data_IF_489102518910
#
_entry.id   IF_489102518910
#
_cell.length_a   1.000
_cell.length_b   1.000
_cell.length_c   1.000
_cell.angle_alpha   90.00
_cell.angle_beta   90.00
_cell.angle_gamma   90.00
#
_symmetry.space_group_name_H-M   'P 1'
#
loop_
_entity.id
_entity.type
_entity.pdbx_description
1 polymer ?
#
# COMPACT_ATOMS: atom_id res chain seq x y z
N UNK A 1 -71.87 17.15 37.50
CA UNK A 1 -71.47 15.78 38.27
C UNK A 1 -69.69 15.57 38.08
N UNK A 2 -68.88 15.17 38.90
CA UNK A 2 -67.93 14.78 39.19
C UNK A 2 -66.75 15.17 38.58
N UNK A 3 -65.88 15.88 39.02
CA UNK A 3 -64.63 15.20 39.63
C UNK A 3 -63.95 13.97 39.09
N UNK A 4 -62.45 13.28 39.54
CA UNK A 4 -61.25 14.63 39.70
C UNK A 4 -60.18 13.78 40.07
N UNK A 5 -59.15 14.40 39.72
CA UNK A 5 -57.38 14.46 39.58
C UNK A 5 -56.96 13.09 39.43
N UNK A 6 -56.25 13.51 39.22
CA UNK A 6 -54.57 12.92 39.62
C UNK A 6 -53.51 13.05 38.53
N UNK A 7 -52.72 13.57 38.20
CA UNK A 7 -51.39 13.74 39.37
C UNK A 7 -50.11 13.25 38.87
N UNK A 8 -49.40 14.29 39.07
CA UNK A 8 -47.36 13.94 39.39
C UNK A 8 -46.63 13.82 38.14
N UNK A 9 -46.09 14.98 37.81
CA UNK A 9 -44.68 14.82 38.27
C UNK A 9 -43.55 13.64 37.44
N UNK A 10 -43.36 13.18 36.21
CA UNK A 10 -41.55 12.62 36.19
C UNK A 10 -41.40 13.55 34.81
N UNK A 11 -40.40 14.65 35.27
CA UNK A 11 -39.57 15.02 34.69
C UNK A 11 -38.09 14.23 34.87
N UNK A 12 -37.13 14.09 34.06
CA UNK A 12 -36.12 13.27 34.28
C UNK A 12 -35.67 11.61 33.16
N UNK A 13 -34.76 11.64 32.82
CA UNK A 13 -34.37 10.70 32.27
C UNK A 13 -34.75 9.80 31.22
N UNK A 14 -34.46 10.76 29.77
CA UNK A 14 -33.63 9.76 28.84
C UNK A 14 -33.03 10.94 28.08
N UNK A 15 -31.76 11.29 28.44
CA UNK A 15 -30.21 10.61 27.75
C UNK A 15 -30.73 10.96 26.09
N UNK A 16 -30.47 12.35 25.81
CA UNK A 16 -28.57 12.88 26.29
C UNK A 16 -27.93 11.95 24.64
N UNK A 17 -28.53 11.76 23.58
CA UNK A 17 -28.00 11.10 22.15
C UNK A 17 -28.04 11.77 21.24
N UNK A 18 -28.39 12.87 20.88
CA UNK A 18 -28.58 13.29 19.70
C UNK A 18 -27.70 15.09 19.42
N UNK A 19 -26.49 15.36 20.61
CA UNK A 19 -25.67 16.32 20.23
C UNK A 19 -24.36 15.70 20.17
N UNK A 20 -24.03 14.68 19.30
CA UNK A 20 -22.59 13.82 19.28
C UNK A 20 -22.64 13.73 17.55
N UNK A 21 -23.61 14.43 16.62
CA UNK A 21 -23.15 14.33 15.04
C UNK A 21 -23.21 15.68 14.60
N UNK A 22 -22.67 16.43 15.09
CA UNK A 22 -21.87 17.49 14.60
C UNK A 22 -20.48 18.14 14.88
N UNK A 23 -19.53 17.31 15.53
CA UNK A 23 -18.08 17.63 15.41
C UNK A 23 -17.29 16.71 14.54
N UNK A 24 -17.41 16.23 13.70
CA UNK A 24 -16.84 15.24 12.74
C UNK A 24 -17.07 16.15 11.01
N UNK A 25 -17.39 17.37 10.95
CA UNK A 25 -16.82 18.21 9.43
C UNK A 25 -15.50 18.67 10.03
N UNK A 26 -14.62 18.41 8.44
CA UNK A 26 -13.43 18.66 8.82
C UNK A 26 -12.23 18.49 9.57
N UNK A 27 -11.98 16.84 9.56
CA UNK A 27 -10.51 16.49 8.92
C UNK A 27 -10.52 16.28 7.65
N UNK A 28 -10.24 17.33 6.64
CA UNK A 28 -9.82 17.31 5.37
C UNK A 28 -9.14 15.95 5.56
N UNK A 29 -8.96 14.78 4.58
CA UNK A 29 -8.39 13.84 4.63
C UNK A 29 -7.75 14.55 3.20
N UNK A 30 -6.56 14.68 3.46
CA UNK A 30 -5.68 15.20 2.61
C UNK A 30 -5.09 13.88 2.06
N UNK A 31 -5.63 13.72 0.92
CA UNK A 31 -5.48 12.88 0.01
C UNK A 31 -3.89 13.01 0.02
N UNK A 32 -3.29 12.28 0.77
CA UNK A 32 -1.64 12.31 0.01
C UNK A 32 -1.71 11.60 -0.77
N UNK A 33 -1.95 11.92 -1.83
CA UNK A 33 -1.94 11.37 -3.54
C UNK A 33 -0.52 11.03 -3.62
N UNK A 34 -0.46 9.40 -3.45
CA UNK A 34 0.54 8.88 -3.75
C UNK A 34 1.08 8.71 -5.11
N UNK A 35 1.88 9.25 -5.81
CA UNK A 35 2.12 9.39 -6.91
C UNK A 35 2.48 7.91 -7.80
N UNK A 36 3.30 7.11 -6.62
CA UNK A 36 3.73 6.10 -7.76
C UNK A 36 3.92 5.09 -5.99
N UNK A 37 3.96 3.78 -6.46
CA UNK A 37 3.73 2.46 -5.36
C UNK A 37 5.17 1.87 -5.53
N UNK A 38 6.09 1.45 -4.61
CA UNK A 38 7.32 1.30 -4.44
C UNK A 38 7.25 -0.18 -3.79
N UNK A 39 8.66 -0.85 -3.84
CA UNK A 39 8.84 -2.40 -3.02
C UNK A 39 10.06 -2.15 -2.52
N UNK A 40 10.08 -2.26 -0.99
CA UNK A 40 11.72 -3.37 -0.66
C UNK A 40 11.12 -4.82 -0.56
N UNK A 41 11.77 -5.69 -1.10
CA UNK A 41 11.97 -7.20 -1.76
C UNK A 41 13.32 -7.19 -0.84
N UNK A 42 13.51 -8.33 0.30
CA UNK A 42 14.51 -8.93 0.88
C UNK A 42 14.25 -10.52 0.45
N UNK A 43 15.46 -11.13 0.04
CA UNK A 43 15.59 -12.38 -0.63
C UNK A 43 16.39 -13.10 0.02
N UNK A 44 16.73 -14.54 0.03
CA UNK A 44 17.30 -15.07 0.52
C UNK A 44 18.36 -15.40 -0.61
N UNK A 45 20.21 -15.08 0.33
CA UNK A 45 21.06 -15.80 -1.28
C UNK A 45 22.28 -14.23 -0.51
N UNK A 46 23.65 -14.83 -1.28
CA UNK A 46 24.51 -13.38 -1.52
C UNK A 46 24.21 -12.60 -2.62
N UNK A 47 24.36 -11.47 -2.36
CA UNK A 47 24.66 -10.44 -3.73
C UNK A 47 25.69 -10.71 -4.74
N UNK A 48 26.46 -11.68 -4.60
CA UNK A 48 27.35 -11.57 -5.82
C UNK A 48 26.37 -13.02 -6.47
N UNK A 49 25.53 -13.69 -6.19
CA UNK A 49 24.78 -14.89 -6.84
C UNK A 49 23.31 -14.06 -7.39
N UNK A 50 23.09 -12.61 -6.92
CA UNK A 50 21.73 -11.88 -7.34
C UNK A 50 21.99 -10.99 -8.66
N UNK A 51 21.20 -11.50 -9.40
CA UNK A 51 21.33 -10.62 -10.85
C UNK A 51 20.01 -10.37 -10.77
N UNK A 52 20.29 -8.65 -11.01
CA UNK A 52 19.49 -7.63 -11.09
C UNK A 52 18.54 -7.79 -12.66
N UNK A 53 19.21 -8.71 -13.60
CA UNK A 53 18.27 -9.09 -14.47
C UNK A 53 17.37 -10.18 -14.99
N UNK A 54 17.45 -10.84 -13.81
CA UNK A 54 17.08 -12.28 -13.04
C UNK A 54 15.83 -12.28 -12.93
N UNK A 55 16.35 -11.62 -11.25
CA UNK A 55 15.27 -10.77 -10.94
C UNK A 55 14.04 -10.06 -12.08
N UNK A 56 14.42 -9.09 -12.48
CA UNK A 56 13.58 -7.75 -13.02
C UNK A 56 13.09 -9.23 -13.98
N UNK A 57 13.49 -10.23 -15.27
CA UNK A 57 12.62 -10.68 -15.76
C UNK A 57 11.85 -11.82 -14.98
N UNK A 58 11.95 -12.47 -13.88
CA UNK A 58 11.01 -13.09 -13.10
C UNK A 58 9.78 -12.29 -12.52
N UNK A 59 10.22 -10.81 -12.02
CA UNK A 59 8.90 -10.12 -11.85
C UNK A 59 8.12 -9.85 -13.07
N UNK A 60 8.67 -9.97 -14.17
CA UNK A 60 8.19 -9.16 -15.05
C UNK A 60 7.05 -10.65 -15.57
N UNK A 61 7.87 -11.53 -15.52
CA UNK A 61 6.99 -13.00 -15.93
C UNK A 61 5.62 -12.93 -15.10
N UNK A 62 5.59 -13.04 -13.60
CA UNK A 62 4.86 -13.36 -12.19
C UNK A 62 3.48 -12.76 -12.86
N UNK A 63 4.09 -11.27 -13.08
CA UNK A 63 2.90 -10.10 -13.54
C UNK A 63 2.33 -9.59 -14.62
N UNK A 64 3.02 -10.49 -15.81
CA UNK A 64 2.53 -10.17 -17.11
C UNK A 64 2.98 -8.78 -17.28
N UNK A 65 4.18 -8.30 -17.40
CA UNK A 65 4.63 -6.92 -17.09
C UNK A 65 5.71 -6.91 -18.50
N UNK A 66 6.57 -5.56 -19.07
CA UNK A 66 7.62 -6.04 -19.72
C UNK A 66 8.94 -6.12 -18.83
N UNK A 67 10.22 -5.99 -18.75
CA UNK A 67 11.05 -5.82 -18.48
C UNK A 67 11.51 -4.51 -18.26
N UNK A 68 11.03 -4.05 -19.47
CA UNK A 68 11.58 -2.26 -18.72
C UNK A 68 10.63 -1.96 -18.43
N UNK A 69 9.55 -2.53 -17.48
CA UNK A 69 8.45 -1.45 -16.74
C UNK A 69 8.77 -1.99 -15.28
N UNK A 70 10.05 -2.58 -15.00
CA UNK A 70 10.47 -3.26 -13.72
C UNK A 70 11.71 -2.16 -13.78
N UNK A 71 11.50 -1.29 -12.67
CA UNK A 71 12.74 -0.34 -12.44
C UNK A 71 13.33 -0.95 -11.08
N UNK A 72 14.85 -1.08 -11.03
CA UNK A 72 15.27 -1.75 -9.48
C UNK A 72 16.13 -0.45 -9.38
N UNK A 73 16.04 0.48 -8.38
CA UNK A 73 16.34 1.57 -7.84
C UNK A 73 17.73 1.46 -7.09
N UNK A 74 17.36 0.80 -5.99
CA UNK A 74 18.41 0.16 -5.56
C UNK A 74 18.74 -1.34 -5.36
N UNK A 75 20.16 -2.30 -4.74
CA UNK A 75 20.19 -3.63 -4.54
C UNK A 75 21.21 -3.58 -3.50
N UNK A 76 21.18 -3.75 -2.53
CA UNK A 76 22.07 -4.21 -1.17
C UNK A 76 22.81 -5.18 -0.54
N UNK A 77 23.68 -5.35 0.23
CA UNK A 77 24.35 -6.47 0.63
C UNK A 77 23.65 -7.38 1.60
N UNK A 78 23.47 -8.66 1.53
CA UNK A 78 21.97 -8.99 2.22
C UNK A 78 20.78 -9.55 1.39
N UNK A 79 20.84 -8.81 0.03
CA UNK A 79 19.68 -9.10 -0.55
C UNK A 79 18.26 -8.47 -0.31
N UNK A 80 18.68 -7.39 -0.40
CA UNK A 80 17.53 -5.99 -0.45
C UNK A 80 17.38 -5.32 -1.67
N UNK A 81 16.28 -5.51 -2.11
CA UNK A 81 15.87 -4.84 -3.54
C UNK A 81 14.93 -4.10 -3.18
N UNK A 82 15.18 -2.75 -3.51
CA UNK A 82 14.65 -1.39 -4.18
C UNK A 82 13.78 -1.35 -5.84
N UNK A 83 12.48 -1.57 -5.69
CA UNK A 83 11.77 -1.14 -7.07
C UNK A 83 10.51 -1.06 -7.18
N UNK A 84 10.22 -0.30 -8.33
CA UNK A 84 9.12 0.28 -8.97
C UNK A 84 8.70 -0.64 -10.24
N UNK A 85 7.63 -0.69 -10.14
CA UNK A 85 6.84 -1.04 -11.79
C UNK A 85 6.24 0.09 -12.35
N UNK A 86 6.22 0.27 -13.91
CA UNK A 86 5.67 1.55 -14.71
C UNK A 86 4.43 1.13 -14.97
N UNK A 87 2.96 1.71 -15.13
CA UNK A 87 2.37 1.45 -16.09
C UNK A 87 2.94 0.69 -17.02
N UNK A 88 1.97 -0.38 -17.72
CA UNK A 88 2.07 -0.99 -19.12
C UNK A 88 1.68 0.26 -19.91
N UNK A 89 2.72 -0.13 -21.57
CA UNK A 89 2.16 0.96 -22.24
C UNK A 89 0.99 1.19 -22.97
N UNK A 90 0.74 1.95 -23.75
CA UNK A 90 -0.47 1.98 -24.70
C UNK A 90 -0.47 0.72 -25.80
N UNK A 91 1.07 0.51 -26.16
CA UNK A 91 1.10 -0.89 -27.64
C UNK A 91 1.11 -1.92 -26.47
N UNK A 92 1.40 -1.81 -25.59
CA UNK A 92 1.17 -3.84 -24.62
C UNK A 92 -0.57 -3.84 -24.43
N UNK A 93 -1.20 -2.64 -24.16
CA UNK A 93 -2.50 -2.54 -23.67
C UNK A 93 -3.53 -2.86 -24.81
N UNK A 94 -2.46 -2.72 -26.04
CA UNK A 94 -3.63 -2.64 -27.17
C UNK A 94 -3.41 -4.33 -28.36
N UNK A 95 -2.48 -4.80 -27.53
CA UNK A 95 -1.92 -6.04 -27.90
C UNK A 95 -3.23 -7.19 -27.92
N UNK A 96 -3.37 -8.28 -29.02
CA UNK A 96 -4.59 -8.80 -28.46
C UNK A 96 -4.31 -9.95 -27.59
N UNK A 97 -3.10 -10.29 -27.14
CA UNK A 97 -2.70 -11.05 -25.97
C UNK A 97 -2.53 -10.36 -24.73
N UNK A 98 -3.29 -9.24 -24.72
CA UNK A 98 -3.02 -8.70 -23.14
C UNK A 98 -4.26 -8.92 -22.24
N UNK A 99 -3.45 -9.35 -21.11
CA UNK A 99 -4.13 -10.07 -20.23
C UNK A 99 -4.90 -9.54 -19.30
N UNK A 100 -5.21 -9.73 -18.11
CA UNK A 100 -6.15 -9.02 -17.10
C UNK A 100 -5.30 -8.55 -16.22
N UNK A 101 -3.87 -9.51 -16.01
CA UNK A 101 -2.83 -8.97 -15.38
C UNK A 101 -2.10 -7.66 -15.92
N UNK A 102 -1.78 -7.86 -17.57
CA UNK A 102 -1.05 -7.03 -18.27
C UNK A 102 -1.91 -5.12 -17.96
N UNK A 103 -3.37 -5.68 -17.71
CA UNK A 103 -3.79 -4.06 -17.78
C UNK A 103 -3.52 -3.58 -16.86
N UNK A 104 -2.80 -4.39 -15.34
CA UNK A 104 -3.10 -3.66 -14.28
C UNK A 104 -2.21 -2.23 -13.95
N UNK A 105 -2.78 -1.54 -13.61
CA UNK A 105 -1.59 -0.69 -13.45
C UNK A 105 -0.09 -1.20 -12.00
N UNK A 106 0.90 0.16 -12.62
CA UNK A 106 2.60 -0.41 -12.21
C UNK A 106 2.11 -0.54 -10.53
N UNK A 107 1.36 0.44 -9.44
CA UNK A 107 0.87 0.19 -8.20
C UNK A 107 0.16 -0.80 -8.28
N UNK A 108 -1.02 -1.00 -8.81
CA UNK A 108 -1.28 -2.51 -8.99
C UNK A 108 -1.24 -3.81 -8.67
N UNK A 109 -0.32 -3.71 -9.65
CA UNK A 109 0.88 -5.15 -9.69
C UNK A 109 1.92 -4.94 -8.34
N UNK A 110 2.20 -3.66 -7.74
CA UNK A 110 3.12 -4.17 -7.01
C UNK A 110 2.05 -4.51 -5.95
N UNK A 111 1.14 -4.22 -4.94
CA UNK A 111 -0.05 -4.67 -4.59
C UNK A 111 -0.36 -6.03 -4.53
N UNK A 112 -0.74 -6.17 -5.81
CA UNK A 112 -0.76 -7.92 -6.44
C UNK A 112 0.46 -8.59 -5.45
N UNK A 113 1.57 -8.24 -6.38
CA UNK A 113 2.72 -9.16 -5.50
C UNK A 113 2.69 -9.24 -4.31
N UNK A 114 2.77 -8.07 -3.60
CA UNK A 114 2.59 -8.52 -2.31
C UNK A 114 1.73 -9.32 -1.56
N UNK A 115 0.44 -9.17 -2.10
CA UNK A 115 -1.04 -9.76 -1.55
C UNK A 115 -0.61 -11.32 -2.28
N UNK A 116 0.07 -12.05 -2.99
CA UNK A 116 0.79 -13.11 -3.86
C UNK A 116 1.45 -13.51 -2.25
N UNK A 117 2.73 -12.70 -1.98
CA UNK A 117 3.63 -13.25 -0.84
C UNK A 117 2.86 -13.90 0.01
N UNK A 118 1.99 -12.82 0.82
CA UNK A 118 1.23 -13.16 1.87
C UNK A 118 0.83 -14.37 1.93
N UNK A 119 -0.05 -14.14 0.84
CA UNK A 119 -0.95 -15.52 0.98
C UNK A 119 -0.45 -16.60 0.38
N UNK A 120 0.54 -16.77 0.09
CA UNK A 120 2.06 -17.83 -0.12
C UNK A 120 0.87 -18.37 -1.76
N UNK A 121 0.61 -17.39 -2.83
CA UNK A 121 0.09 -18.05 -3.87
C UNK A 121 1.37 -18.78 -4.80
N UNK A 122 0.54 -19.81 -4.99
CA UNK A 122 1.47 -20.62 -6.22
C UNK A 122 2.29 -20.52 -7.22
N UNK A 123 2.14 -19.15 -7.72
CA UNK A 123 2.37 -18.11 -8.88
C UNK A 123 4.45 -17.93 -8.63
N UNK A 124 4.33 -18.15 -7.02
CA UNK A 124 5.56 -17.70 -6.59
C UNK A 124 6.56 -18.91 -6.96
N UNK A 125 5.71 -20.05 -6.57
CA UNK A 125 6.71 -21.04 -6.69
C UNK A 125 8.00 -21.07 -8.00
N UNK A 126 7.72 -20.02 -9.05
CA UNK A 126 8.58 -19.99 -10.57
C UNK A 126 9.00 -19.18 -10.11
N UNK A 127 9.43 -18.01 -8.57
CA UNK A 127 10.27 -17.12 -8.75
C UNK A 127 11.66 -17.55 -8.23
N UNK A 128 12.52 -17.36 -8.66
CA UNK A 128 13.78 -17.90 -8.27
C UNK A 128 14.24 -17.73 -7.00
N UNK A 129 13.74 -16.59 -6.30
CA UNK A 129 14.42 -15.97 -5.15
C UNK A 129 13.37 -16.29 -3.98
N UNK A 130 13.77 -16.55 -3.09
CA UNK A 130 12.99 -17.17 -1.38
C UNK A 130 12.93 -15.63 -1.19
N UNK A 131 11.62 -15.28 -0.91
CA UNK A 131 11.35 -13.81 -0.36
C UNK A 131 11.26 -13.84 1.45
N UNK A 132 12.02 -13.34 1.86
CA UNK A 132 12.56 -12.85 3.34
C UNK A 132 11.18 -12.29 3.83
N UNK A 133 10.92 -10.50 2.93
CA UNK A 133 10.50 -9.73 3.66
C UNK A 133 10.01 -9.32 2.20
N UNK A 134 8.96 -8.57 2.63
CA UNK A 134 8.63 -7.40 1.30
C UNK A 134 7.68 -6.48 1.81
N UNK A 135 7.67 -5.43 1.18
CA UNK A 135 7.11 -4.06 2.27
C UNK A 135 7.08 -3.00 0.96
N UNK A 136 5.81 -2.55 1.06
CA UNK A 136 5.30 -2.19 0.11
C UNK A 136 5.31 -0.54 0.72
N UNK A 137 5.88 0.72 -0.06
CA UNK A 137 5.87 1.84 0.03
C UNK A 137 5.15 2.76 -0.79
N UNK A 138 4.52 3.98 -0.58
CA UNK A 138 4.00 5.22 -1.44
C UNK A 138 4.73 6.49 -1.57
N UNK A 139 5.31 6.47 -2.47
CA UNK A 139 5.94 7.90 -2.37
C UNK A 139 4.35 9.38 -2.59
N UNK A 140 4.45 10.21 -1.59
CA UNK A 140 3.76 11.12 -2.14
C UNK A 140 4.73 12.95 -2.97
N UNK A 141 3.57 13.09 -3.06
CA UNK A 141 3.89 14.54 -3.80
C UNK A 141 4.89 15.74 -3.12
N UNK A 142 4.67 15.26 -1.59
CA UNK A 142 6.05 16.28 -0.93
C UNK A 142 7.44 15.66 -0.95
N UNK A 143 7.83 14.10 -1.48
CA UNK A 143 9.12 13.50 -1.94
C UNK A 143 8.94 12.99 0.10
N UNK A 144 8.00 12.42 0.88
CA UNK A 144 7.79 11.87 1.63
C UNK A 144 7.76 10.15 1.43
N UNK A 145 7.91 9.48 2.06
CA UNK A 145 7.84 7.65 1.86
C UNK A 145 7.57 7.16 2.98
N UNK A 146 5.85 6.49 2.82
CA UNK A 146 5.07 6.09 3.84
C UNK A 146 4.63 4.36 3.41
N UNK A 147 4.64 3.85 4.81
CA UNK A 147 5.07 2.18 4.48
C UNK A 147 3.03 2.33 4.43
N UNK A 148 2.75 1.34 3.53
CA UNK A 148 1.53 1.25 2.79
C UNK A 148 0.63 -0.23 3.34
N UNK A 149 -0.26 -0.17 4.67
CA UNK A 149 -0.91 -1.38 4.95
C UNK A 149 -2.44 -1.66 4.09
N UNK A 150 -2.60 -3.12 4.02
CA UNK A 150 -4.38 -2.62 3.29
C UNK A 150 -5.19 -3.38 4.37
N UNK A 151 -6.15 -2.56 4.58
CA UNK A 151 -7.33 -3.24 5.01
C UNK A 151 -8.72 -3.01 4.33
N UNK A 152 -9.28 -3.65 4.06
CA UNK A 152 -10.78 -3.96 3.08
C UNK A 152 -11.02 -2.85 2.38
N UNK A 153 -10.47 -2.69 1.62
CA UNK A 153 -10.77 -1.40 0.20
C UNK A 153 -10.28 0.01 0.88
N UNK A 154 -9.44 -0.11 1.73
CA UNK A 154 -8.69 1.29 2.35
C UNK A 154 -7.09 0.91 2.29
N UNK A 155 -6.25 1.38 1.68
CA UNK A 155 -4.89 2.13 2.21
C UNK A 155 -4.96 2.91 3.57
N UNK A 156 -3.76 1.98 4.56
CA UNK A 156 -3.55 2.94 5.30
C UNK A 156 -1.98 3.45 5.01
N UNK A 157 -1.75 4.35 5.38
CA UNK A 157 -0.72 5.29 4.59
C UNK A 157 -0.08 5.82 6.03
N UNK A 158 0.88 4.50 6.28
CA UNK A 158 1.97 5.05 7.90
C UNK A 158 2.99 5.69 7.54
N UNK A 159 3.82 6.77 8.23
CA UNK A 159 4.90 7.46 7.84
C UNK A 159 5.94 6.53 7.88
N UNK A 160 6.90 6.65 7.21
CA UNK A 160 8.17 5.69 7.11
C UNK A 160 9.05 6.26 8.83
N UNK A 161 9.75 5.12 9.54
CA UNK A 161 10.55 5.09 10.66
C UNK A 161 11.32 6.25 10.60
N UNK A 162 12.06 6.51 8.95
CA UNK A 162 13.01 7.22 8.82
C UNK A 162 12.14 8.64 9.11
N UNK A 163 11.21 9.05 8.62
CA UNK A 163 10.48 10.27 8.89
C UNK A 163 10.18 10.83 10.30
N UNK A 164 9.99 9.75 11.23
CA UNK A 164 10.03 9.80 12.77
C UNK A 164 11.21 9.66 13.30
N UNK A 165 12.62 9.26 12.64
CA UNK A 165 13.49 9.71 13.21
C UNK A 165 14.30 11.01 12.83
N UNK A 166 13.61 11.89 12.29
CA UNK A 166 13.95 12.77 11.49
C UNK A 166 13.74 14.24 12.18
N UNK A 167 12.91 13.72 13.16
CA UNK A 167 12.30 15.26 14.00
C UNK A 167 12.32 15.25 15.73
N UNK A 168 13.91 14.67 16.20
CA UNK A 168 14.36 15.08 17.09
C UNK A 168 15.97 15.71 17.31
N UNK A 169 15.98 17.09 16.79
CA UNK A 169 17.09 17.82 16.54
C UNK A 169 17.82 18.84 16.71
N UNK A 170 17.26 19.76 17.67
CA UNK A 170 18.06 20.69 17.50
C UNK A 170 17.61 22.25 16.47
N UNK A 171 16.97 22.93 17.08
CA UNK A 171 16.89 24.62 16.61
C UNK A 171 17.84 24.93 17.76
N UNK A 172 18.60 25.45 17.08
CA UNK A 172 19.99 26.84 17.67
C UNK A 172 19.32 27.68 16.85
#
# INVERSE_FOLDING_TARGET
>A
GNESRRGGTFFFFFFSCLLLISFFCAVGASKNDVEAYGGEMRVEGRLEEFSIADFKRSVANLLDSEISDIYVLNALSGVVVNFQIADPSPEELSLPSATALTRLTGDKKMLLLYTWWINGNPALDKFPYSIISFVVYGEAYDGGAYLVGQTDDTYIVHPSISDIAGNTGESR
#
